data_IF_336854996265
#
_entry.id   IF_336854996265
#
_cell.length_a   1.000
_cell.length_b   1.000
_cell.length_c   1.000
_cell.angle_alpha   90.00
_cell.angle_beta   90.00
_cell.angle_gamma   90.00
#
_symmetry.space_group_name_H-M   'P 1'
#
loop_
_entity.id
_entity.type
_entity.pdbx_description
1 polymer ?
#
# COMPACT_ATOMS: atom_id res chain seq x y z
N UNK A 1 5.16 32.35 15.65
CA UNK A 1 6.03 32.78 14.84
C UNK A 1 4.76 32.97 13.35
N UNK A 2 5.27 34.13 12.18
CA UNK A 2 4.42 34.59 11.55
C UNK A 2 4.61 33.36 10.10
N UNK A 3 3.94 32.03 9.50
CA UNK A 3 4.73 31.31 8.33
C UNK A 3 5.38 32.07 7.81
N UNK A 4 5.45 33.07 7.19
CA UNK A 4 6.59 33.20 6.02
C UNK A 4 7.96 33.48 6.73
N UNK A 5 8.29 33.94 8.26
CA UNK A 5 9.15 33.94 8.82
C UNK A 5 10.09 32.47 9.24
N UNK A 6 8.92 31.57 9.39
CA UNK A 6 9.13 29.89 9.56
C UNK A 6 9.84 29.27 8.27
N UNK A 7 9.29 30.41 6.73
CA UNK A 7 9.53 29.67 5.40
C UNK A 7 10.43 30.28 5.25
N UNK A 8 11.20 31.22 5.70
CA UNK A 8 12.66 31.95 5.32
C UNK A 8 13.84 30.80 6.26
N UNK A 9 13.67 30.56 7.66
CA UNK A 9 14.61 29.82 8.29
C UNK A 9 14.48 28.50 7.44
N UNK A 10 13.59 27.56 6.73
CA UNK A 10 13.60 26.79 6.07
C UNK A 10 14.11 26.81 4.32
N UNK A 11 13.61 27.66 3.47
CA UNK A 11 14.60 27.94 2.71
C UNK A 11 15.96 28.18 2.64
N UNK A 12 16.46 28.98 4.03
CA UNK A 12 17.78 29.22 4.08
C UNK A 12 18.37 28.08 4.08
N UNK A 13 18.40 27.01 5.16
CA UNK A 13 18.70 25.94 5.28
C UNK A 13 18.73 24.64 4.14
N UNK A 14 17.43 24.83 3.75
CA UNK A 14 17.50 24.08 1.89
C UNK A 14 18.23 24.47 0.81
N UNK A 15 18.92 25.74 1.30
CA UNK A 15 19.81 26.61 0.05
C UNK A 15 20.93 25.68 0.27
N UNK A 16 21.13 24.93 1.35
CA UNK A 16 22.34 24.77 1.65
C UNK A 16 22.90 23.01 1.19
N UNK A 17 21.82 22.57 0.63
CA UNK A 17 21.94 20.92 0.29
C UNK A 17 22.42 20.91 -0.93
N UNK A 18 23.51 19.62 -1.58
CA UNK A 18 23.87 20.13 -2.51
C UNK A 18 23.03 19.84 -4.00
N UNK A 19 21.73 18.83 -3.86
CA UNK A 19 20.37 18.52 -4.42
C UNK A 19 19.63 19.34 -4.82
N UNK A 20 19.72 20.57 -4.02
CA UNK A 20 18.48 21.61 -4.28
C UNK A 20 19.05 22.58 -5.44
N UNK A 21 18.71 22.94 -6.29
CA UNK A 21 19.00 23.91 -7.31
C UNK A 21 18.36 25.13 -6.79
N UNK A 22 17.22 25.56 -6.75
CA UNK A 22 16.44 26.89 -5.62
C UNK A 22 15.65 26.55 -4.90
N UNK A 23 15.19 27.28 -3.59
CA UNK A 23 14.04 26.85 -2.48
C UNK A 23 13.50 28.78 -2.46
N UNK A 24 12.00 28.40 -3.14
CA UNK A 24 11.65 29.74 -3.35
C UNK A 24 10.49 30.05 -2.36
N UNK A 25 10.29 31.31 -1.67
CA UNK A 25 8.92 31.21 -0.63
C UNK A 25 8.08 31.94 -1.75
N UNK A 26 7.16 31.31 -1.64
CA UNK A 26 5.35 32.37 -2.14
C UNK A 26 4.88 32.51 -1.13
N UNK A 27 3.92 33.19 -1.24
CA UNK A 27 2.73 33.90 -0.99
C UNK A 27 2.91 33.82 0.51
N UNK A 28 1.60 33.65 1.54
CA UNK A 28 2.36 33.17 2.71
C UNK A 28 3.24 32.66 3.72
N UNK A 29 3.59 31.80 3.35
CA UNK A 29 5.15 30.70 3.30
C UNK A 29 5.07 29.15 3.30
N UNK A 30 4.83 29.14 1.78
CA UNK A 30 4.96 27.89 0.99
C UNK A 30 6.48 27.96 0.50
N UNK A 31 7.09 27.23 0.44
CA UNK A 31 8.66 26.74 0.08
C UNK A 31 8.89 26.00 -1.19
N UNK A 32 8.83 26.58 -2.45
CA UNK A 32 8.78 25.93 -3.50
C UNK A 32 10.09 25.16 -3.51
N UNK A 33 10.94 23.93 -4.01
CA UNK A 33 11.98 23.74 -4.69
C UNK A 33 12.25 23.09 -5.31
N UNK A 34 13.29 23.44 -5.88
CA UNK A 34 13.78 22.54 -7.62
C UNK A 34 15.16 21.79 -7.38
N UNK A 35 15.00 20.81 -7.88
CA UNK A 35 16.02 20.17 -7.56
C UNK A 35 17.11 20.22 -8.73
N UNK A 36 18.40 19.63 -8.59
CA UNK A 36 19.64 19.53 -9.74
C UNK A 36 19.09 18.29 -10.46
N UNK A 37 19.51 18.99 -12.01
CA UNK A 37 19.69 17.70 -12.76
C UNK A 37 20.34 16.39 -12.32
N UNK A 38 21.44 16.86 -11.29
CA UNK A 38 22.35 16.27 -11.32
C UNK A 38 21.71 14.95 -10.17
N UNK A 39 20.86 15.40 -9.44
CA UNK A 39 19.88 14.84 -8.42
C UNK A 39 19.02 13.67 -9.18
N UNK A 40 18.25 13.99 -10.45
CA UNK A 40 17.46 13.27 -10.70
C UNK A 40 18.75 12.15 -11.52
N UNK A 41 19.72 12.23 -12.18
CA UNK A 41 20.33 11.65 -12.47
C UNK A 41 21.21 10.05 -11.70
N UNK A 42 21.18 10.74 -10.68
CA UNK A 42 21.92 10.23 -9.78
C UNK A 42 20.98 9.39 -9.29
N UNK A 43 19.56 9.67 -8.91
CA UNK A 43 18.54 9.07 -8.60
C UNK A 43 17.96 7.62 -9.58
N UNK A 44 18.14 8.14 -10.97
CA UNK A 44 18.12 7.06 -12.16
C UNK A 44 18.70 5.87 -11.40
N UNK A 45 20.16 6.17 -11.77
CA UNK A 45 21.09 5.27 -11.57
C UNK A 45 20.71 4.17 -10.51
N UNK A 46 20.54 4.75 -9.85
CA UNK A 46 20.51 4.19 -8.41
C UNK A 46 19.24 3.52 -8.61
N UNK A 47 18.02 3.90 -8.74
CA UNK A 47 16.98 3.45 -9.30
C UNK A 47 17.34 1.83 -10.11
N UNK A 48 17.93 2.07 -11.56
CA UNK A 48 18.27 0.98 -12.61
C UNK A 48 19.23 -0.08 -11.52
N UNK A 49 20.08 0.38 -10.80
CA UNK A 49 20.55 -0.69 -9.73
C UNK A 49 20.04 -1.66 -8.86
N UNK A 50 18.82 -0.55 -8.35
CA UNK A 50 17.56 -1.39 -7.32
C UNK A 50 17.03 -2.54 -8.28
N UNK A 51 16.91 -2.42 -9.75
CA UNK A 51 15.97 -2.62 -10.58
C UNK A 51 14.31 -3.13 -9.92
N UNK A 52 13.95 -4.49 -9.79
CA UNK A 52 12.91 -5.12 -9.18
C UNK A 52 12.64 -4.71 -7.88
N UNK A 53 13.71 -4.51 -7.04
CA UNK A 53 13.68 -4.34 -5.67
C UNK A 53 13.42 -2.69 -5.12
N UNK A 54 13.47 -1.84 -6.20
CA UNK A 54 13.61 -0.41 -6.27
C UNK A 54 11.88 -0.29 -5.49
N UNK A 55 12.18 0.81 -4.48
CA UNK A 55 10.83 0.94 -3.19
C UNK A 55 10.58 -0.08 -2.52
N UNK A 56 11.16 -1.33 -2.41
CA UNK A 56 10.81 -2.27 -1.42
C UNK A 56 11.76 -1.24 -0.01
N UNK A 57 10.62 -1.66 0.96
CA UNK A 57 10.74 -1.03 2.10
C UNK A 57 11.21 -1.64 3.35
N UNK A 58 11.78 -1.49 4.37
CA UNK A 58 11.75 -2.38 5.73
C UNK A 58 10.91 -1.43 6.97
N UNK A 59 10.33 -1.11 6.57
CA UNK A 59 9.27 -0.14 7.62
C UNK A 59 8.37 -1.04 8.07
N UNK A 60 7.57 -2.31 8.07
CA UNK A 60 7.15 -3.47 8.60
C UNK A 60 7.98 -3.98 9.29
N UNK A 61 8.89 -3.50 9.38
CA UNK A 61 10.08 -5.10 10.35
C UNK A 61 9.85 -5.80 10.64
N UNK A 62 9.55 -7.04 9.58
CA UNK A 62 9.53 -8.40 9.90
C UNK A 62 8.19 -8.45 10.88
N UNK A 63 6.79 -7.48 11.23
CA UNK A 63 6.04 -7.49 11.48
C UNK A 63 4.73 -8.29 11.42
N UNK A 64 4.15 -9.39 11.96
CA UNK A 64 3.17 -9.92 11.44
C UNK A 64 1.76 -9.31 11.15
N UNK A 65 1.30 -9.49 9.92
CA UNK A 65 0.20 -8.80 9.32
C UNK A 65 -0.65 -10.08 8.86
N UNK A 66 -2.23 -10.11 9.25
CA UNK A 66 -2.81 -11.16 8.79
C UNK A 66 -3.82 -10.05 8.24
N UNK A 67 -3.97 -10.77 6.40
CA UNK A 67 -4.93 -9.56 5.22
C UNK A 67 -5.57 -11.41 5.35
N UNK A 68 -7.08 -10.47 5.65
CA UNK A 68 -8.58 -11.48 5.34
C UNK A 68 -9.43 -10.81 4.50
N UNK A 69 -9.72 -11.88 3.45
CA UNK A 69 -10.16 -11.15 2.22
C UNK A 69 -11.30 -12.15 1.74
N UNK A 70 -12.28 -11.61 0.79
CA UNK A 70 -13.62 -12.28 0.01
C UNK A 70 -14.52 -12.50 1.10
N UNK A 71 -14.28 -13.13 1.89
CA UNK A 71 -15.43 -13.58 3.07
C UNK A 71 -16.18 -14.21 1.69
N UNK A 72 -16.38 -15.47 0.99
CA UNK A 72 -17.15 -15.99 -0.14
C UNK A 72 -18.23 -16.95 0.84
N UNK A 73 -19.63 -17.02 0.65
CA UNK A 73 -20.70 -17.56 1.23
C UNK A 73 -21.03 -19.01 0.31
N UNK A 74 -20.57 -19.82 0.41
CA UNK A 74 -20.36 -20.93 -0.29
C UNK A 74 -21.62 -21.72 -0.78
N UNK A 75 -22.60 -21.01 0.34
CA UNK A 75 -24.01 -21.45 -0.33
C UNK A 75 -24.89 -20.91 -1.69
N UNK A 76 -24.54 -19.89 -2.30
CA UNK A 76 -24.71 -18.79 -3.15
C UNK A 76 -23.61 -18.96 -4.35
N UNK A 77 -24.05 -18.27 -5.70
CA UNK A 77 -23.13 -18.02 -6.61
C UNK A 77 -22.03 -17.12 -6.51
N UNK A 78 -21.02 -17.33 -6.86
CA UNK A 78 -19.73 -16.28 -6.81
C UNK A 78 -20.20 -15.38 -7.57
N UNK A 79 -20.29 -13.52 -7.00
CA UNK A 79 -20.40 -12.71 -7.58
C UNK A 79 -19.38 -11.16 -7.53
N UNK A 80 -19.62 -10.47 -8.61
CA UNK A 80 -18.31 -9.46 -9.14
C UNK A 80 -17.78 -8.94 -7.71
N UNK A 81 -18.65 -8.90 -6.34
CA UNK A 81 -17.94 -8.53 -5.23
C UNK A 81 -17.29 -9.14 -4.26
N UNK A 82 -17.23 -10.36 -4.45
CA UNK A 82 -16.33 -11.17 -4.28
C UNK A 82 -15.09 -10.85 -5.06
N UNK A 83 -14.55 -10.76 -5.95
CA UNK A 83 -13.90 -10.15 -7.35
C UNK A 83 -13.23 -9.41 -7.10
N UNK A 84 -13.75 -8.32 -6.64
CA UNK A 84 -13.36 -7.16 -6.08
C UNK A 84 -12.53 -7.36 -4.84
N UNK A 85 -13.49 -7.98 -3.67
CA UNK A 85 -12.35 -8.51 -2.65
C UNK A 85 -11.33 -9.27 -2.41
N UNK A 86 -11.34 -10.44 -3.64
CA UNK A 86 -9.97 -10.82 -3.97
C UNK A 86 -9.20 -9.99 -4.31
N UNK A 87 -8.97 -9.11 -5.82
CA UNK A 87 -7.96 -8.41 -5.95
C UNK A 87 -7.41 -6.99 -4.86
N UNK A 88 -8.47 -6.59 -4.16
CA UNK A 88 -8.34 -5.44 -3.07
C UNK A 88 -7.25 -6.20 -2.07
N UNK A 89 -7.52 -7.43 -1.47
CA UNK A 89 -6.66 -7.85 -0.92
C UNK A 89 -5.32 -8.49 -0.68
N UNK A 90 -6.11 -9.48 -1.91
CA UNK A 90 -4.89 -9.58 -2.15
C UNK A 90 -3.58 -8.90 -3.08
N UNK A 91 -4.35 -7.75 -3.63
CA UNK A 91 -2.94 -6.14 -3.57
C UNK A 91 -2.26 -5.33 -2.51
N UNK A 92 -3.14 -5.70 -1.70
CA UNK A 92 -3.19 -5.60 -0.28
C UNK A 92 -2.16 -5.73 0.64
N UNK A 93 -2.15 -6.96 0.65
CA UNK A 93 -1.42 -7.96 0.92
C UNK A 93 0.41 -8.47 0.48
N UNK A 94 0.35 -7.76 -1.35
CA UNK A 94 1.33 -7.85 -1.59
C UNK A 94 2.52 -6.18 -1.51
N UNK A 95 1.58 -5.38 -1.01
CA UNK A 95 2.67 -4.13 -0.94
C UNK A 95 2.73 -3.94 0.64
N UNK A 96 2.01 -4.52 1.40
CA UNK A 96 2.50 -5.06 2.55
C UNK A 96 3.87 -6.33 2.56
N UNK A 97 3.69 -7.17 1.80
CA UNK A 97 5.36 -7.72 2.04
C UNK A 97 6.11 -7.42 1.26
N UNK A 98 5.91 -6.38 0.24
CA UNK A 98 6.49 -5.25 -0.46
C UNK A 98 7.23 -4.44 0.35
N UNK A 99 6.68 -4.02 1.65
CA UNK A 99 7.02 -3.11 2.49
C UNK A 99 7.48 -3.52 3.61
N UNK A 100 7.83 -4.86 4.14
CA UNK A 100 8.62 -5.58 4.38
C UNK A 100 7.66 -6.07 5.97
N UNK A 101 6.62 -6.53 5.74
CA UNK A 101 5.74 -6.94 6.68
C UNK A 101 5.91 -8.64 6.44
N UNK A 102 5.64 -9.66 7.41
CA UNK A 102 5.73 -10.54 7.28
C UNK A 102 4.20 -11.18 7.67
N UNK A 103 3.81 -11.37 5.91
CA UNK A 103 2.10 -11.33 5.65
C UNK A 103 1.77 -12.79 5.41
N UNK A 104 0.59 -13.15 5.99
CA UNK A 104 -0.33 -14.37 5.85
C UNK A 104 -1.69 -13.89 5.46
N UNK A 105 -1.78 -14.67 4.14
CA UNK A 105 -3.17 -14.17 3.44
C UNK A 105 -4.23 -15.51 3.50
N UNK A 106 -5.16 -15.09 4.28
CA UNK A 106 -6.57 -15.59 4.68
C UNK A 106 -7.95 -15.16 3.05
N UNK A 107 -8.08 -16.30 2.75
CA UNK A 107 -9.24 -16.41 2.00
C UNK A 107 -10.19 -16.64 2.87
N UNK A 108 -11.03 -15.56 3.37
CA UNK A 108 -11.84 -16.39 4.19
C UNK A 108 -13.27 -16.92 3.46
N UNK A 109 -13.91 -18.23 3.43
CA UNK A 109 -15.10 -18.79 3.38
C UNK A 109 -16.27 -18.89 4.82
N UNK A 110 -17.48 -18.64 4.02
CA UNK A 110 -18.43 -18.72 5.34
C UNK A 110 -18.64 -19.85 5.33
N UNK A 111 -18.47 -20.93 5.69
CA UNK A 111 -18.94 -22.24 5.35
C UNK A 111 -19.38 -23.17 6.50
N UNK A 112 -19.20 -21.91 7.79
CA UNK A 112 -20.35 -22.67 9.18
C UNK A 112 -21.35 -22.42 9.06
N UNK A 113 -22.71 -22.65 9.72
CA UNK A 113 -23.73 -21.61 10.33
C UNK A 113 -25.34 -22.68 9.58
N UNK A 114 -26.12 -22.48 9.56
CA UNK A 114 -27.53 -23.13 9.63
C UNK A 114 -27.74 -23.47 8.06
N UNK A 115 -26.88 -22.32 7.03
CA UNK A 115 -27.12 -22.14 5.78
C UNK A 115 -26.71 -23.55 4.91
N UNK A 116 -25.53 -23.73 5.80
CA UNK A 116 -24.97 -24.87 5.30
C UNK A 116 -25.22 -26.23 6.10
N UNK A 117 -25.95 -26.16 7.17
CA UNK A 117 -26.36 -27.35 7.47
C UNK A 117 -27.77 -27.94 6.42
N UNK A 118 -28.31 -26.49 6.47
CA UNK A 118 -29.59 -26.52 5.38
C UNK A 118 -29.19 -26.70 3.75
N UNK A 119 -28.02 -26.44 3.10
CA UNK A 119 -27.24 -26.97 1.93
C UNK A 119 -27.20 -28.31 2.03
N UNK A 120 -26.11 -29.23 3.15
CA UNK A 120 -26.04 -30.22 3.42
C UNK A 120 -27.24 -31.15 3.38
N UNK A 121 -28.49 -31.09 3.82
CA UNK A 121 -29.76 -31.76 4.17
C UNK A 121 -29.95 -31.58 2.63
N UNK A 122 -30.26 -30.56 2.13
CA UNK A 122 -30.74 -30.44 0.54
C UNK A 122 -30.27 -31.30 -0.58
N UNK A 123 -28.85 -31.30 -0.17
CA UNK A 123 -27.80 -32.18 -1.27
C UNK A 123 -28.16 -33.87 -1.11
N UNK A 124 -28.57 -33.91 0.40
CA UNK A 124 -28.65 -35.69 0.59
C UNK A 124 -30.17 -36.13 0.73
N UNK A 125 -30.95 -35.19 0.39
CA UNK A 125 -32.48 -35.22 -0.21
C UNK A 125 -32.66 -35.58 -1.77
N UNK A 126 -31.50 -34.88 -2.24
CA UNK A 126 -31.42 -35.16 -3.17
C UNK A 126 -31.24 -36.46 -4.23
N UNK A 127 -30.08 -36.82 -3.85
CA UNK A 127 -29.25 -38.33 -3.87
C UNK A 127 -29.96 -39.47 -3.72
N UNK A 128 -30.83 -39.40 -2.53
CA UNK A 128 -31.30 -40.42 -2.29
C UNK A 128 -33.00 -40.67 -2.82
#
# INVERSE_FOLDING_TARGET
QNPRALAEKLAEALRGDADIASAEIAGPGFVNLRLKDAFWHAHLTALLGEGRNYGRSTIGGGRKANVEYVSANPTGPMHVGHCRGAVVGDTLANLMAFAGYDVTKEYVINDAGSQIDVLGRSAFLRYR
#
